data_IF_725473210066
#
_entry.id   IF_725473210066
#
_cell.length_a   1.000
_cell.length_b   1.000
_cell.length_c   1.000
_cell.angle_alpha   90.00
_cell.angle_beta   90.00
_cell.angle_gamma   90.00
#
_symmetry.space_group_name_H-M   'P 1'
#
loop_
_entity.id
_entity.type
_entity.pdbx_description
1 polymer ?
#
# COMPACT_ATOMS: atom_id res chain seq x y z
N UNK A 1 25.35 -41.03 -71.39
CA UNK A 1 27.09 -41.82 -70.88
C UNK A 1 27.33 -42.34 -69.53
N UNK A 2 27.24 -43.61 -69.39
CA UNK A 2 27.42 -44.57 -68.71
C UNK A 2 28.85 -44.20 -68.30
N UNK A 3 28.61 -44.42 -66.60
CA UNK A 3 29.42 -45.31 -65.62
C UNK A 3 29.43 -45.73 -64.72
N UNK A 4 28.83 -47.02 -64.55
CA UNK A 4 28.81 -47.70 -63.53
C UNK A 4 30.15 -48.92 -63.15
N UNK A 5 30.20 -48.58 -61.97
CA UNK A 5 31.71 -49.75 -61.45
C UNK A 5 31.89 -49.74 -59.83
N UNK A 6 30.83 -50.34 -59.37
CA UNK A 6 31.03 -51.85 -59.00
C UNK A 6 32.55 -52.01 -57.74
N UNK A 7 32.29 -52.32 -56.55
CA UNK A 7 32.62 -53.17 -55.97
C UNK A 7 33.52 -53.18 -54.23
N UNK A 8 32.91 -53.29 -53.70
CA UNK A 8 33.18 -54.25 -52.90
C UNK A 8 34.52 -54.22 -51.84
N UNK A 9 35.19 -53.95 -50.77
CA UNK A 9 36.28 -54.54 -50.02
C UNK A 9 35.65 -54.43 -47.67
N UNK A 10 35.38 -55.26 -47.77
CA UNK A 10 35.66 -55.21 -45.89
C UNK A 10 37.12 -55.30 -45.48
N UNK A 11 37.55 -54.91 -44.68
CA UNK A 11 38.72 -54.92 -43.86
C UNK A 11 38.47 -55.03 -42.35
N UNK A 12 38.50 -55.90 -41.86
CA UNK A 12 38.22 -55.87 -40.04
C UNK A 12 39.73 -55.65 -40.02
N UNK A 13 40.47 -54.78 -38.70
CA UNK A 13 40.95 -55.20 -37.54
C UNK A 13 40.93 -54.73 -36.53
N UNK A 14 41.19 -55.21 -35.23
CA UNK A 14 40.95 -55.13 -33.78
C UNK A 14 42.25 -54.05 -33.29
N UNK A 15 41.85 -53.31 -32.19
CA UNK A 15 42.52 -52.73 -31.24
C UNK A 15 41.95 -51.49 -30.77
N UNK A 16 41.85 -51.89 -29.25
CA UNK A 16 42.11 -52.02 -28.37
C UNK A 16 42.43 -50.64 -27.41
N UNK A 17 41.63 -49.79 -27.33
CA UNK A 17 42.25 -48.89 -25.74
C UNK A 17 41.92 -47.90 -25.96
N UNK A 18 41.40 -46.72 -25.45
CA UNK A 18 40.90 -45.62 -25.48
C UNK A 18 39.41 -44.82 -24.40
N UNK A 19 40.07 -44.76 -23.56
CA UNK A 19 38.83 -44.15 -22.38
C UNK A 19 37.71 -43.50 -23.08
N UNK A 20 36.53 -44.12 -22.55
CA UNK A 20 35.24 -43.32 -22.75
C UNK A 20 35.55 -41.97 -21.85
N UNK A 21 35.90 -40.95 -21.71
CA UNK A 21 35.67 -39.61 -21.04
C UNK A 21 34.12 -39.09 -20.89
N UNK A 22 33.26 -39.90 -20.13
CA UNK A 22 32.25 -38.89 -19.92
C UNK A 22 32.27 -37.73 -19.07
N UNK A 23 31.80 -36.96 -20.34
CA UNK A 23 31.97 -35.51 -19.58
C UNK A 23 30.93 -34.89 -18.96
N UNK A 24 31.11 -34.92 -17.37
CA UNK A 24 30.29 -34.71 -16.58
C UNK A 24 29.77 -33.11 -16.45
N UNK A 25 28.74 -33.15 -16.81
CA UNK A 25 27.69 -31.77 -16.28
C UNK A 25 28.04 -31.30 -15.39
N UNK A 26 28.77 -29.74 -15.24
CA UNK A 26 28.93 -29.85 -14.10
C UNK A 26 27.66 -29.29 -13.19
N UNK A 27 27.71 -29.55 -11.97
CA UNK A 27 26.88 -29.63 -10.59
C UNK A 27 25.89 -27.98 -10.89
N UNK A 28 25.23 -28.15 -11.76
CA UNK A 28 24.18 -26.56 -10.89
C UNK A 28 23.38 -26.32 -9.90
N UNK A 29 24.49 -25.24 -9.40
CA UNK A 29 24.31 -24.97 -8.07
C UNK A 29 22.64 -24.27 -7.97
N UNK A 30 21.77 -25.35 -6.82
CA UNK A 30 20.50 -25.09 -6.73
C UNK A 30 20.08 -23.09 -6.25
N UNK A 31 21.01 -22.64 -5.44
CA UNK A 31 20.41 -21.10 -5.58
C UNK A 31 20.44 -20.55 -6.89
N UNK A 32 21.76 -20.64 -7.99
CA UNK A 32 21.31 -20.54 -9.17
C UNK A 32 20.01 -20.39 -9.78
N UNK A 33 19.58 -22.18 -9.89
CA UNK A 33 17.90 -22.43 -10.51
C UNK A 33 17.00 -21.73 -9.78
N UNK A 34 17.42 -21.48 -8.42
CA UNK A 34 16.08 -20.86 -7.82
C UNK A 34 15.91 -19.81 -8.30
N UNK A 35 17.18 -18.75 -8.12
CA UNK A 35 17.45 -17.25 -8.42
C UNK A 35 17.22 -16.98 -9.88
N UNK A 36 17.26 -18.01 -11.06
CA UNK A 36 16.88 -18.05 -12.27
C UNK A 36 15.77 -18.14 -12.46
N UNK A 37 15.11 -19.03 -11.56
CA UNK A 37 13.22 -19.13 -11.79
C UNK A 37 12.53 -18.18 -11.06
N UNK A 38 13.86 -17.42 -10.27
CA UNK A 38 12.43 -16.44 -9.42
C UNK A 38 12.84 -15.10 -10.15
N UNK A 39 13.77 -14.95 -11.07
CA UNK A 39 13.96 -13.98 -11.34
C UNK A 39 13.11 -13.55 -12.89
N UNK A 40 13.09 -15.00 -13.39
CA UNK A 40 12.10 -15.22 -14.59
C UNK A 40 10.48 -15.45 -14.38
N UNK A 41 10.25 -15.45 -13.02
CA UNK A 41 9.06 -15.17 -12.56
C UNK A 41 8.74 -13.52 -12.29
N UNK A 42 9.79 -12.89 -11.53
CA UNK A 42 10.13 -11.67 -11.29
C UNK A 42 9.59 -11.01 -12.50
N UNK A 43 10.61 -11.36 -13.78
CA UNK A 43 10.20 -10.96 -15.32
C UNK A 43 9.12 -11.18 -15.83
N UNK A 44 8.10 -12.00 -15.47
CA UNK A 44 6.98 -11.74 -16.14
C UNK A 44 5.94 -11.10 -15.82
N UNK A 45 4.62 -10.55 -16.55
CA UNK A 45 3.50 -9.91 -16.15
C UNK A 45 3.10 -10.35 -14.90
N UNK A 46 3.25 -11.62 -14.34
CA UNK A 46 2.49 -11.98 -13.63
C UNK A 46 3.23 -11.37 -12.13
N UNK A 47 4.48 -11.86 -12.06
CA UNK A 47 5.68 -11.86 -11.00
C UNK A 47 6.10 -10.44 -11.06
N UNK A 48 5.76 -9.36 -12.08
CA UNK A 48 5.35 -8.16 -11.42
C UNK A 48 4.48 -7.91 -10.44
N UNK A 49 2.85 -7.92 -11.01
CA UNK A 49 1.81 -7.63 -10.72
C UNK A 49 1.68 -8.07 -8.97
N UNK A 50 2.60 -9.30 -8.96
CA UNK A 50 2.53 -10.32 -7.82
C UNK A 50 3.47 -9.41 -6.89
N UNK A 51 4.81 -8.65 -7.12
CA UNK A 51 5.49 -8.14 -6.32
C UNK A 51 5.03 -6.81 -6.12
N UNK A 52 4.36 -5.92 -6.52
CA UNK A 52 3.94 -4.76 -6.08
C UNK A 52 2.71 -5.01 -5.46
N UNK A 53 1.86 -5.89 -5.38
CA UNK A 53 0.77 -6.31 -4.62
C UNK A 53 1.58 -6.65 -3.05
N UNK A 54 2.43 -7.40 -3.21
CA UNK A 54 2.95 -7.53 -1.71
C UNK A 54 4.00 -6.35 -1.51
N UNK A 55 4.74 -5.63 -2.07
CA UNK A 55 5.02 -4.58 -1.26
C UNK A 55 4.17 -3.49 -1.23
N UNK A 56 3.22 -2.98 -1.69
CA UNK A 56 1.89 -2.14 -1.29
C UNK A 56 1.18 -3.05 0.02
N UNK A 57 1.19 -4.53 0.53
CA UNK A 57 0.57 -5.23 2.03
C UNK A 57 1.42 -4.73 2.84
N UNK A 58 2.76 -4.89 2.58
CA UNK A 58 3.75 -4.35 3.56
C UNK A 58 4.20 -3.27 3.67
N UNK A 59 3.58 -2.19 2.44
CA UNK A 59 3.58 -0.95 2.83
C UNK A 59 2.33 -0.39 3.70
N UNK A 60 0.95 -0.85 3.63
CA UNK A 60 0.33 -0.65 4.22
C UNK A 60 0.30 -0.74 5.72
N UNK A 61 0.65 -2.03 6.26
CA UNK A 61 1.22 -2.51 7.38
C UNK A 61 2.16 -1.22 8.20
N UNK A 62 2.91 -0.80 7.43
CA UNK A 62 4.45 -0.24 7.93
C UNK A 62 3.37 1.14 8.36
N UNK A 63 3.10 1.49 7.21
CA UNK A 63 2.51 3.09 7.33
C UNK A 63 1.08 3.07 8.37
N UNK A 64 0.70 1.79 8.57
CA UNK A 64 -0.95 1.38 9.70
C UNK A 64 -0.10 1.61 11.13
N UNK A 65 1.62 0.94 11.61
CA UNK A 65 2.28 0.45 12.23
C UNK A 65 2.81 2.43 12.91
N UNK A 66 2.95 3.07 12.09
CA UNK A 66 3.86 4.12 11.85
C UNK A 66 2.40 5.35 12.29
N UNK A 67 1.65 5.32 11.99
CA UNK A 67 0.36 6.54 11.81
C UNK A 67 -0.36 6.14 12.74
N UNK A 68 -0.52 4.93 13.47
CA UNK A 68 -1.90 4.28 14.53
C UNK A 68 -0.99 5.50 15.94
N UNK A 69 -0.47 5.50 16.32
CA UNK A 69 0.05 6.11 17.71
C UNK A 69 -0.25 7.51 17.03
N UNK A 70 -0.20 8.39 15.93
CA UNK A 70 -0.46 10.00 15.64
C UNK A 70 -2.02 9.78 15.95
N UNK A 71 -2.83 9.13 15.08
CA UNK A 71 -4.09 9.17 15.20
C UNK A 71 -4.85 8.95 15.97
N UNK A 72 -4.52 8.11 17.51
CA UNK A 72 -4.70 8.36 18.78
C UNK A 72 -4.95 9.08 19.79
N UNK A 73 -3.15 9.84 19.56
CA UNK A 73 -3.12 10.91 19.81
C UNK A 73 -4.26 12.04 19.65
N UNK A 74 -3.90 12.46 18.35
CA UNK A 74 -5.01 13.50 17.62
C UNK A 74 -6.28 13.64 18.34
N UNK A 75 -7.15 12.30 17.90
CA UNK A 75 -8.25 11.94 18.54
C UNK A 75 -8.26 12.25 20.21
N UNK A 76 -7.80 11.76 20.76
CA UNK A 76 -7.60 11.79 22.60
C UNK A 76 -7.58 13.83 22.67
N UNK A 77 -6.88 14.17 21.84
CA UNK A 77 -6.89 15.88 22.09
C UNK A 77 -7.92 16.50 21.71
N UNK A 78 -8.56 16.18 20.53
CA UNK A 78 -9.89 16.59 20.24
C UNK A 78 -10.81 16.11 21.43
N UNK A 79 -10.80 14.81 21.79
CA UNK A 79 -11.89 14.52 22.56
C UNK A 79 -11.59 15.00 24.02
N UNK A 80 -10.41 15.45 24.81
CA UNK A 80 -10.21 16.61 25.91
C UNK A 80 -10.51 17.83 25.18
N UNK A 81 -10.49 18.59 23.94
CA UNK A 81 -10.91 19.65 24.01
C UNK A 81 -12.00 19.99 24.07
N UNK A 82 -12.82 18.58 23.80
CA UNK A 82 -14.62 18.68 23.78
C UNK A 82 -14.54 19.19 25.23
N UNK A 83 -14.44 17.70 25.59
CA UNK A 83 -14.45 17.54 27.33
C UNK A 83 -14.57 18.90 28.56
N UNK A 84 -13.39 19.36 27.73
CA UNK A 84 -12.49 21.13 28.42
C UNK A 84 -13.56 22.16 28.42
N UNK A 85 -14.32 22.61 26.92
CA UNK A 85 -15.55 22.91 26.24
C UNK A 85 -16.78 22.63 27.10
N UNK A 86 -17.07 21.57 27.03
CA UNK A 86 -18.13 21.10 27.91
C UNK A 86 -18.47 21.27 29.54
N UNK A 87 -17.12 21.45 30.06
CA UNK A 87 -16.83 21.60 31.44
C UNK A 87 -17.26 23.26 31.39
N UNK A 88 -16.51 24.06 30.80
CA UNK A 88 -16.69 25.56 30.56
C UNK A 88 -17.89 26.07 30.63
N UNK A 89 -18.63 25.61 29.70
CA UNK A 89 -19.80 25.53 29.56
C UNK A 89 -20.93 25.33 30.64
N UNK A 90 -20.42 23.97 31.05
CA UNK A 90 -21.49 24.19 32.61
C UNK A 90 -20.82 24.75 33.83
N UNK A 91 -19.66 25.30 33.54
CA UNK A 91 -19.30 26.44 34.91
C UNK A 91 -19.90 28.17 34.24
N UNK A 92 -20.03 28.18 33.22
CA UNK A 92 -21.16 29.30 32.64
C UNK A 92 -22.35 29.02 33.42
N UNK A 93 -23.14 27.47 32.94
CA UNK A 93 -24.37 28.04 33.74
C UNK A 93 -24.28 27.38 35.23
N UNK A 94 -23.61 27.43 35.69
CA UNK A 94 -23.57 27.19 37.63
C UNK A 94 -23.31 28.31 38.26
N UNK A 95 -22.40 29.39 37.43
CA UNK A 95 -22.23 30.48 37.75
C UNK A 95 -23.08 31.71 37.75
N UNK A 96 -24.33 31.45 36.89
CA UNK A 96 -25.25 32.51 36.45
C UNK A 96 -26.77 31.66 37.06
N UNK A 97 -26.62 32.50 39.13
CA UNK A 97 -27.60 32.49 39.67
C UNK A 97 -29.08 32.78 39.15
N UNK A 98 -28.90 33.39 37.90
CA UNK A 98 -30.44 33.72 37.08
C UNK A 98 -30.03 33.43 35.39
N UNK A 99 -30.36 32.60 34.80
CA UNK A 99 -29.91 32.58 33.59
C UNK A 99 -30.21 33.72 32.35
N UNK A 100 -29.73 35.05 32.14
CA UNK A 100 -30.48 35.80 31.45
C UNK A 100 -30.02 35.75 29.66
N UNK A 101 -30.81 35.41 29.09
CA UNK A 101 -30.55 34.29 27.90
C UNK A 101 -29.30 35.23 26.94
N UNK A 102 -29.50 36.89 27.19
CA UNK A 102 -28.10 37.46 25.90
C UNK A 102 -27.06 37.26 26.48
N UNK A 103 -26.88 37.07 27.69
CA UNK A 103 -25.71 37.32 28.60
C UNK A 103 -24.85 36.26 28.05
N UNK A 104 -26.03 34.65 28.63
CA UNK A 104 -25.33 33.49 28.50
C UNK A 104 -25.03 32.95 26.91
N UNK A 105 -26.06 33.31 26.17
CA UNK A 105 -25.81 33.25 24.70
C UNK A 105 -24.43 33.61 23.99
N UNK A 106 -24.16 35.18 24.56
CA UNK A 106 -23.02 35.56 24.83
C UNK A 106 -21.27 34.93 24.68
N UNK A 107 -21.34 34.23 26.53
CA UNK A 107 -20.85 33.83 27.16
C UNK A 107 -20.63 32.36 26.28
N UNK A 108 -21.43 31.92 26.17
CA UNK A 108 -21.94 30.41 25.18
C UNK A 108 -21.06 30.36 23.88
N UNK A 109 -20.94 31.50 23.15
CA UNK A 109 -21.07 31.53 21.88
C UNK A 109 -19.79 31.53 21.59
N UNK A 110 -18.95 32.72 22.72
CA UNK A 110 -17.27 33.32 22.48
C UNK A 110 -16.53 31.40 22.81
N UNK A 111 -16.81 30.65 24.10
CA UNK A 111 -16.47 29.34 24.53
C UNK A 111 -16.61 28.38 23.05
N UNK A 112 -17.60 28.47 22.13
CA UNK A 112 -17.63 27.82 21.15
C UNK A 112 -17.04 28.03 20.13
N UNK A 113 -16.93 29.17 19.67
CA UNK A 113 -15.90 30.13 18.96
C UNK A 113 -14.45 29.51 18.83
N UNK A 114 -14.14 29.87 20.18
CA UNK A 114 -12.97 29.30 20.69
C UNK A 114 -12.41 27.67 20.18
N UNK A 115 -13.52 26.65 20.23
CA UNK A 115 -13.53 25.52 20.39
C UNK A 115 -13.61 25.21 18.79
N UNK A 116 -14.38 25.84 17.88
CA UNK A 116 -14.14 25.61 16.64
C UNK A 116 -12.66 25.56 16.27
N UNK A 117 -12.38 27.04 16.54
CA UNK A 117 -10.96 27.22 15.70
C UNK A 117 -9.82 26.04 16.12
N UNK A 118 -9.77 25.86 17.41
CA UNK A 118 -8.57 24.94 17.52
C UNK A 118 -9.33 23.57 17.30
N UNK A 119 -10.63 23.19 16.91
CA UNK A 119 -10.79 21.75 15.98
C UNK A 119 -10.51 22.18 14.48
N UNK A 120 -10.71 23.36 14.20
CA UNK A 120 -10.23 23.73 12.24
C UNK A 120 -9.27 23.48 12.54
N UNK A 121 -8.10 23.93 13.28
CA UNK A 121 -6.19 23.51 13.77
C UNK A 121 -6.45 22.24 13.35
N UNK A 122 -7.14 21.28 14.53
CA UNK A 122 -6.52 19.51 14.30
C UNK A 122 -6.95 19.08 13.32
N UNK A 123 -8.18 19.73 12.52
CA UNK A 123 -8.58 18.93 11.34
C UNK A 123 -7.83 19.49 10.22
N UNK A 124 -6.52 20.28 9.92
CA UNK A 124 -5.67 20.98 9.14
C UNK A 124 -4.89 20.28 9.29
N UNK A 125 -4.17 19.65 10.86
CA UNK A 125 -3.14 18.91 11.29
C UNK A 125 -3.56 17.52 10.97
N UNK A 126 -4.56 16.79 9.94
CA UNK A 126 -5.03 15.49 10.24
C UNK A 126 -5.81 14.77 11.08
N UNK A 127 -6.48 15.72 11.77
CA UNK A 127 -7.93 14.46 11.97
C UNK A 127 -9.07 14.61 11.38
N UNK A 128 -9.20 13.04 11.53
CA UNK A 128 -10.30 12.65 10.31
C UNK A 128 -11.66 12.81 10.64
N UNK A 129 -12.02 13.14 11.93
CA UNK A 129 -13.32 13.05 12.77
C UNK A 129 -13.81 11.96 13.54
N UNK A 130 -13.14 10.73 13.48
CA UNK A 130 -13.38 9.83 13.68
C UNK A 130 -13.08 9.39 15.52
N UNK A 131 -13.94 8.97 16.21
CA UNK A 131 -13.80 8.46 17.42
C UNK A 131 -13.09 7.42 17.55
N UNK A 132 -12.01 7.49 18.78
CA UNK A 132 -11.03 6.16 18.75
C UNK A 132 -11.61 4.90 19.05
N UNK A 133 -11.61 4.33 17.37
CA UNK A 133 -11.51 2.92 17.44
C UNK A 133 -13.39 3.05 16.42
N UNK A 134 -13.81 3.82 16.00
CA UNK A 134 -14.87 3.64 14.69
C UNK A 134 -14.27 3.71 13.43
N UNK A 135 -13.04 4.22 12.87
CA UNK A 135 -12.56 4.43 11.73
C UNK A 135 -12.73 3.46 10.96
N UNK A 136 -13.37 3.28 10.08
CA UNK A 136 -13.36 2.18 8.95
C UNK A 136 -12.34 2.98 7.69
N UNK A 137 -11.36 2.38 7.88
CA UNK A 137 -10.00 2.99 6.72
C UNK A 137 -10.72 3.59 5.38
N UNK A 138 -10.05 4.94 5.28
CA UNK A 138 -10.17 5.50 4.25
C UNK A 138 -10.09 4.81 2.75
N UNK A 139 -9.05 4.03 3.05
CA UNK A 139 -9.03 2.75 1.69
C UNK A 139 -9.39 2.27 2.16
N UNK A 140 -10.55 1.39 1.63
CA UNK A 140 -11.02 -0.26 1.58
C UNK A 140 -10.09 -0.92 0.37
N UNK A 141 -9.85 -1.98 0.84
CA UNK A 141 -8.72 -2.55 -0.12
C UNK A 141 -9.67 -2.74 -1.75
N UNK A 142 -10.78 -2.88 -2.01
CA UNK A 142 -11.13 -2.42 -3.02
C UNK A 142 -11.25 -0.84 -3.32
N UNK A 143 -11.25 0.14 -2.84
CA UNK A 143 -11.27 1.00 -3.28
C UNK A 143 -9.45 1.76 -3.56
N UNK A 144 -8.09 0.79 -3.02
CA UNK A 144 -6.69 0.64 -3.22
C UNK A 144 -6.46 0.11 -4.18
N UNK A 145 -7.28 -0.57 -4.75
CA UNK A 145 -7.39 -1.64 -5.82
C UNK A 145 -7.48 -1.35 -7.04
N UNK A 146 -8.98 -0.56 -6.85
CA UNK A 146 -9.52 0.15 -8.22
C UNK A 146 -8.29 1.11 -8.56
N UNK A 147 -8.08 2.10 -7.68
CA UNK A 147 -7.49 3.22 -7.74
C UNK A 147 -5.72 2.80 -8.65
N UNK A 148 -5.44 1.61 -7.94
CA UNK A 148 -4.01 1.46 -8.84
C UNK A 148 -4.61 0.65 -10.07
N UNK A 149 -5.53 0.31 -10.05
CA UNK A 149 -6.26 -0.24 -11.69
C UNK A 149 -6.33 0.71 -12.63
N UNK A 150 -6.88 1.80 -11.95
CA UNK A 150 -6.94 3.38 -13.15
C UNK A 150 -5.75 3.86 -13.18
N UNK A 151 -4.61 3.63 -12.57
CA UNK A 151 -3.57 4.02 -12.96
C UNK A 151 -2.32 3.01 -13.83
N UNK A 152 -2.85 1.86 -13.35
CA UNK A 152 -2.07 1.24 -14.38
C UNK A 152 -2.44 0.98 -15.75
N UNK A 153 -3.81 1.03 -15.79
CA UNK A 153 -4.76 1.22 -17.42
C UNK A 153 -4.53 2.51 -17.92
N UNK A 154 -4.38 3.49 -17.09
CA UNK A 154 -4.43 4.91 -17.75
C UNK A 154 -5.41 5.53 -18.02
N UNK A 155 -6.68 4.78 -17.55
CA UNK A 155 -7.72 5.52 -17.50
C UNK A 155 -8.10 6.67 -16.41
N UNK A 156 -6.82 7.05 -15.53
CA UNK A 156 -7.52 8.57 -14.61
C UNK A 156 -6.86 9.02 -15.15
N UNK A 157 -5.90 9.49 -16.70
CA UNK A 157 -5.61 11.02 -17.06
C UNK A 157 -6.49 10.94 -18.05
N UNK A 158 -6.86 9.97 -18.85
CA UNK A 158 -7.93 10.12 -19.90
C UNK A 158 -9.59 10.50 -19.57
N UNK A 159 -9.80 9.83 -18.16
CA UNK A 159 -11.04 10.70 -17.67
C UNK A 159 -11.30 11.92 -17.53
N UNK A 160 -10.08 12.56 -16.76
CA UNK A 160 -10.08 13.96 -16.19
C UNK A 160 -9.24 14.52 -17.60
N UNK A 161 -8.63 14.55 -18.27
CA UNK A 161 -8.97 14.97 -19.94
C UNK A 161 -10.16 14.91 -20.52
N UNK A 162 -11.03 14.29 -20.15
CA UNK A 162 -12.37 14.57 -21.03
C UNK A 162 -12.79 15.38 -20.53
N UNK A 163 -13.33 15.75 -19.11
CA UNK A 163 -14.30 16.68 -18.68
C UNK A 163 -13.57 17.97 -18.79
N UNK A 164 -12.53 18.26 -19.88
CA UNK A 164 -11.84 19.19 -20.07
C UNK A 164 -11.79 20.05 -21.41
N UNK A 165 -13.20 19.46 -21.89
CA UNK A 165 -13.95 19.37 -23.29
C UNK A 165 -15.16 20.09 -23.60
#
# INVERSE_FOLDING_TARGET
MERKRSSRRHHHHHGAGGAAASAVAPPENRCKSCCRKFTAFLFSHVGLCALVVGYSILGAFAFRALEAPYEVEKASQVIAMRRDTVARLWEITDRLNVLYKENWTAAVSHEILDFQARLIAAVKDGYDGKEIGTGGQQWSFSGAFLYSLTVITTIGESLVRLQTI
#
